data_IF_308589096828
#
_entry.id   IF_308589096828
#
_cell.length_a   1.000
_cell.length_b   1.000
_cell.length_c   1.000
_cell.angle_alpha   90.00
_cell.angle_beta   90.00
_cell.angle_gamma   90.00
#
_symmetry.space_group_name_H-M   'P 1'
#
loop_
_entity.id
_entity.type
_entity.pdbx_description
1 polymer ?
#
# COMPACT_ATOMS: atom_id res chain seq x y z
N UNK A 1 2.22 -8.86 19.25
CA UNK A 1 2.37 -8.25 17.91
C UNK A 1 1.67 -8.44 17.09
N UNK A 2 1.73 -7.26 16.19
CA UNK A 2 0.26 -7.31 15.40
C UNK A 2 1.26 -7.48 13.83
N UNK A 3 0.69 -8.52 13.23
CA UNK A 3 1.77 -8.51 11.49
C UNK A 3 0.68 -9.12 10.98
N UNK A 4 1.25 -8.55 9.15
CA UNK A 4 0.61 -9.08 8.35
C UNK A 4 1.63 -9.42 7.46
N UNK A 5 1.12 -10.01 6.16
CA UNK A 5 2.14 -10.21 5.00
C UNK A 5 2.01 -8.60 4.36
N UNK A 6 3.61 -8.86 3.55
CA UNK A 6 4.15 -7.36 2.73
C UNK A 6 3.14 -6.62 1.82
N UNK A 7 2.10 -8.08 1.04
CA UNK A 7 1.38 -7.75 0.09
C UNK A 7 0.53 -6.98 0.40
N UNK A 8 -0.09 -7.21 1.73
CA UNK A 8 -1.52 -6.57 2.27
C UNK A 8 -0.90 -5.05 2.87
N UNK A 9 0.61 -5.00 3.79
CA UNK A 9 0.65 -3.87 3.97
C UNK A 9 1.23 -3.06 2.66
N UNK A 10 1.22 -3.23 1.85
CA UNK A 10 1.34 -2.72 0.47
C UNK A 10 -0.05 -2.49 -0.43
N UNK A 11 -0.56 -2.79 -0.27
CA UNK A 11 -2.15 -2.24 -0.60
C UNK A 11 -2.46 -1.17 0.37
N UNK A 12 -2.06 -1.62 1.51
CA UNK A 12 -2.52 -0.83 2.92
C UNK A 12 -2.57 0.64 2.39
N UNK A 13 -0.70 1.28 1.99
CA UNK A 13 -0.01 2.20 2.02
C UNK A 13 -0.44 2.79 0.88
N UNK A 14 -1.34 1.83 -0.37
CA UNK A 14 -1.39 2.33 -1.71
C UNK A 14 -2.70 3.69 -0.84
N UNK A 15 -3.73 2.47 -0.74
CA UNK A 15 -5.18 3.09 -0.09
C UNK A 15 -4.91 4.72 1.11
N UNK A 16 -3.53 4.32 1.69
CA UNK A 16 -3.67 5.65 2.46
C UNK A 16 -2.92 6.55 1.72
N UNK A 17 -2.12 6.25 0.53
CA UNK A 17 -1.67 7.61 -0.38
C UNK A 17 -3.08 8.16 -1.23
N UNK A 18 -4.00 7.23 -1.50
CA UNK A 18 -5.52 8.22 -1.66
C UNK A 18 -5.78 9.32 -0.73
N UNK A 19 -5.50 8.82 0.08
CA UNK A 19 -6.25 9.68 1.33
C UNK A 19 -5.45 10.96 1.59
N UNK A 20 -3.77 10.70 0.68
CA UNK A 20 -2.96 11.59 0.75
C UNK A 20 -3.42 13.08 -0.58
N UNK A 21 -3.99 12.24 -1.52
CA UNK A 21 -4.36 13.30 -2.65
C UNK A 21 -5.51 14.18 -2.52
N UNK A 22 -6.21 13.82 -1.07
CA UNK A 22 -6.95 15.26 -0.18
C UNK A 22 -6.35 16.50 0.40
N UNK A 23 -5.19 15.67 0.23
CA UNK A 23 -3.83 16.91 0.63
C UNK A 23 -3.21 17.28 -0.17
N UNK A 24 -3.24 17.65 -1.64
CA UNK A 24 -2.87 17.94 -2.66
C UNK A 24 -2.94 19.57 -2.60
N UNK A 25 -4.71 20.32 -2.62
CA UNK A 25 -4.44 22.09 -2.24
C UNK A 25 -3.39 22.13 -0.79
N UNK A 26 -3.27 21.10 -0.05
CA UNK A 26 -2.24 21.72 1.02
C UNK A 26 -0.65 21.56 0.38
N UNK A 27 -0.38 20.97 -0.53
CA UNK A 27 1.11 20.75 -1.57
C UNK A 27 1.32 21.72 -2.71
N UNK A 28 -0.15 21.83 -3.20
CA UNK A 28 0.24 22.63 -4.30
C UNK A 28 -0.80 23.70 -4.31
N UNK A 29 -0.99 25.39 -3.31
CA UNK A 29 -1.49 25.80 -2.88
C UNK A 29 -1.84 26.99 -3.87
N UNK A 30 -1.32 26.59 -5.24
CA UNK A 30 -1.41 27.97 -6.62
C UNK A 30 -1.27 27.20 -7.78
N UNK A 31 -1.90 26.11 -7.78
CA UNK A 31 -2.19 24.82 -9.00
C UNK A 31 -3.18 25.70 -9.36
N UNK A 32 -3.54 26.09 -10.50
CA UNK A 32 -4.55 25.94 -11.76
C UNK A 32 -5.94 24.20 -11.15
N UNK A 33 -7.01 25.17 -11.51
CA UNK A 33 -8.06 23.59 -11.37
C UNK A 33 -7.75 22.40 -12.64
N UNK A 34 -6.72 22.70 -13.69
CA UNK A 34 -6.35 21.83 -14.65
C UNK A 34 -5.19 20.81 -14.71
N UNK A 35 -4.46 21.54 -13.19
CA UNK A 35 -3.23 21.35 -12.94
C UNK A 35 -3.57 20.17 -12.09
N UNK A 36 -4.82 20.73 -10.95
CA UNK A 36 -5.20 19.87 -9.96
C UNK A 36 -5.54 18.59 -10.41
N UNK A 37 -6.40 18.66 -11.41
CA UNK A 37 -7.28 17.63 -12.50
C UNK A 37 -6.14 16.76 -13.13
N UNK A 38 -5.08 17.38 -13.55
CA UNK A 38 -4.25 16.35 -14.03
C UNK A 38 -3.01 16.12 -13.02
N UNK A 39 -3.14 16.31 -11.75
CA UNK A 39 -2.49 15.20 -10.71
C UNK A 39 -3.48 14.61 -10.12
N UNK A 40 -4.51 14.60 -10.12
CA UNK A 40 -5.69 13.61 -9.23
C UNK A 40 -5.46 12.17 -10.45
N UNK A 41 -5.74 12.47 -11.85
CA UNK A 41 -5.64 11.81 -12.72
C UNK A 41 -3.99 10.72 -12.84
N UNK A 42 -3.31 11.50 -12.74
CA UNK A 42 -1.96 11.08 -12.61
C UNK A 42 -1.45 9.80 -11.29
N UNK A 43 -1.81 10.81 -10.40
CA UNK A 43 -1.99 9.91 -8.84
C UNK A 43 -2.91 8.54 -9.14
N UNK A 44 -3.76 8.75 -9.46
CA UNK A 44 -4.96 7.46 -9.79
C UNK A 44 -4.36 6.44 -10.59
N UNK A 45 -3.65 6.60 -11.55
CA UNK A 45 -3.25 5.61 -12.75
C UNK A 45 -1.66 5.00 -12.06
N UNK A 46 -1.59 6.20 -11.19
CA UNK A 46 -0.10 5.36 -10.75
C UNK A 46 -0.18 4.30 -9.48
N UNK A 47 -1.31 4.59 -9.24
CA UNK A 47 -2.22 3.65 -8.11
C UNK A 47 -2.31 2.44 -8.27
N UNK A 48 -3.30 2.48 -9.68
CA UNK A 48 -3.75 1.24 -10.20
C UNK A 48 -2.29 0.60 -10.58
N UNK A 49 -1.53 1.26 -11.49
CA UNK A 49 -0.08 0.20 -11.86
C UNK A 49 0.27 -0.35 -10.63
N UNK A 50 0.23 0.60 -9.56
CA UNK A 50 1.52 0.13 -8.06
C UNK A 50 0.53 -1.63 -7.56
N UNK A 51 -0.99 -0.64 -7.58
CA UNK A 51 -2.29 -2.29 -7.02
C UNK A 51 -1.49 -3.29 -8.06
N UNK A 52 -1.75 -3.46 -9.04
CA UNK A 52 -1.63 -4.53 -10.07
C UNK A 52 -0.40 -5.22 -9.84
N UNK A 53 1.01 -4.08 -9.63
CA UNK A 53 1.98 -5.48 -9.08
C UNK A 53 2.10 -5.71 -7.84
N UNK A 54 1.46 -5.39 -7.17
CA UNK A 54 1.70 -5.73 -5.62
C UNK A 54 0.74 -7.23 -6.10
N UNK A 55 -0.54 -6.96 -6.67
CA UNK A 55 -0.92 -8.33 -6.65
C UNK A 55 -0.35 -9.05 -7.85
N UNK A 56 0.75 -8.96 -8.63
CA UNK A 56 1.30 -10.05 -9.51
C UNK A 56 2.75 -10.24 -8.57
N UNK A 57 3.28 -9.70 -8.17
CA UNK A 57 4.85 -9.71 -7.25
C UNK A 57 4.72 -10.34 -5.90
N UNK A 58 3.27 -10.28 -5.09
CA UNK A 58 2.83 -11.17 -4.41
C UNK A 58 3.83 -11.43 -3.42
N UNK A 59 4.57 -9.90 -2.41
CA UNK A 59 4.81 -10.44 -1.31
C UNK A 59 4.57 -11.16 -0.36
N UNK A 60 5.12 -12.24 0.09
CA UNK A 60 4.36 -12.92 1.44
C UNK A 60 5.41 -12.98 2.56
N UNK A 61 6.20 -11.91 2.58
CA UNK A 61 7.02 -11.74 3.79
C UNK A 61 6.25 -11.21 4.78
N UNK A 62 6.23 -11.70 6.19
CA UNK A 62 5.75 -11.10 6.92
C UNK A 62 6.32 -9.89 7.61
N UNK A 63 5.42 -8.30 7.29
CA UNK A 63 5.84 -7.59 8.49
C UNK A 63 4.77 -7.71 9.61
N UNK A 64 6.36 -7.29 10.52
CA UNK A 64 5.74 -7.08 11.84
C UNK A 64 5.91 -5.55 12.29
N UNK A 65 4.60 -5.30 13.30
CA UNK A 65 4.61 -4.18 13.92
C UNK A 65 4.99 -4.21 15.22
N UNK A 66 6.09 -2.94 15.39
CA UNK A 66 6.36 -3.01 17.07
C UNK A 66 6.40 -1.88 17.16
N UNK A 67 5.90 -1.69 18.42
CA UNK A 67 5.80 -0.71 19.61
C UNK A 67 7.23 -0.18 20.48
N UNK A 68 7.90 0.80 19.79
CA UNK A 68 8.94 1.59 20.49
C UNK A 68 8.63 2.70 20.60
N UNK A 69 9.56 3.87 21.13
CA UNK A 69 9.34 5.42 21.20
C UNK A 69 8.26 5.67 20.13
N UNK A 70 8.66 5.41 19.22
CA UNK A 70 7.62 5.26 17.39
C UNK A 70 7.17 3.80 17.19
N UNK A 71 6.28 3.40 16.41
CA UNK A 71 5.69 2.93 16.14
C UNK A 71 6.48 2.49 14.17
N UNK A 72 6.72 1.40 14.35
CA UNK A 72 7.94 0.76 13.14
C UNK A 72 7.64 -0.67 12.51
N UNK A 73 7.93 -0.61 11.13
CA UNK A 73 7.77 -1.62 10.35
C UNK A 73 8.76 -2.83 9.98
N UNK A 74 8.83 -3.79 9.85
CA UNK A 74 10.02 -4.53 9.31
C UNK A 74 9.52 -5.58 8.58
N UNK A 75 10.27 -5.35 6.86
CA UNK A 75 9.96 -6.88 6.31
C UNK A 75 11.33 -7.44 5.46
N UNK A 76 11.62 -8.53 5.38
CA UNK A 76 12.76 -9.21 4.93
C UNK A 76 12.05 -9.88 3.83
N UNK A 77 11.86 -9.67 2.05
CA UNK A 77 11.88 -10.13 1.44
C UNK A 77 12.45 -10.79 0.50
N UNK A 78 11.65 -11.73 -0.45
CA UNK A 78 11.94 -12.59 -1.71
C UNK A 78 10.64 -12.87 -2.21
N UNK A 79 10.61 -11.75 -3.68
CA UNK A 79 9.37 -11.79 -4.23
C UNK A 79 9.34 -13.17 -5.21
N UNK A 80 7.90 -13.63 -5.25
CA UNK A 80 7.90 -14.77 -6.08
C UNK A 80 6.37 -14.80 -6.72
N UNK A 81 5.49 -15.61 -7.73
CA UNK A 81 4.22 -14.90 -8.08
C UNK A 81 3.77 -16.39 -6.86
N UNK A 82 2.34 -16.27 -6.24
CA UNK A 82 1.78 -17.14 -5.56
C UNK A 82 0.21 -17.03 -5.90
N UNK A 83 -0.28 -17.99 -5.00
CA UNK A 83 -2.03 -18.13 -5.28
C UNK A 83 -2.59 -17.40 -5.01
N UNK A 84 -3.57 -16.47 -5.07
CA UNK A 84 -4.56 -15.71 -4.23
C UNK A 84 -4.94 -15.94 -3.30
N UNK A 85 -5.96 -16.89 -3.57
CA UNK A 85 -6.86 -17.60 -2.98
C UNK A 85 -6.65 -18.04 -1.43
N UNK A 86 -5.48 -18.88 -1.84
CA UNK A 86 -4.47 -19.73 -1.11
C UNK A 86 -4.23 -18.56 -0.17
N UNK A 87 -3.19 -17.28 -0.13
CA UNK A 87 -2.89 -16.28 0.62
C UNK A 87 -4.01 -16.11 1.29
N UNK A 88 -5.07 -15.24 0.67
CA UNK A 88 -6.36 -14.92 1.18
C UNK A 88 -6.58 -15.30 2.50
N UNK A 89 -7.14 -17.19 2.51
CA UNK A 89 -7.42 -18.21 2.92
C UNK A 89 -6.43 -17.68 4.34
N UNK A 90 -5.18 -18.38 4.16
CA UNK A 90 -4.41 -18.27 4.97
C UNK A 90 -4.37 -16.35 6.05
N UNK A 91 -4.21 -15.61 5.39
CA UNK A 91 -4.05 -14.56 5.87
C UNK A 91 -5.55 -14.09 6.62
N UNK A 92 -6.68 -14.75 6.64
CA UNK A 92 -7.74 -14.50 6.81
C UNK A 92 -7.95 -15.60 8.14
N UNK A 93 -7.42 -16.52 8.58
CA UNK A 93 -6.90 -17.15 9.41
C UNK A 93 -6.22 -17.04 10.56
N UNK A 94 -4.74 -16.01 10.04
CA UNK A 94 -4.21 -15.55 10.46
C UNK A 94 -3.86 -14.10 10.71
N UNK A 95 -4.69 -13.57 10.36
CA UNK A 95 -4.71 -11.92 10.94
C UNK A 95 -4.70 -11.98 12.29
N UNK A 96 -3.79 -11.54 13.17
CA UNK A 96 -4.03 -10.88 14.46
C UNK A 96 -3.46 -9.66 15.15
#
# INVERSE_FOLDING_TARGET
YVASTNAYHELHCIVSNLLTTSLLPLHYPNATAAEEDNLKGHIDHCLEVLREGVMCSRDTSIVSFYYRSKPGSRSKSRRTCVNWEKLEIWSLYHMV
#
